data_IF_047896809763
#
_entry.id   IF_047896809763
#
_cell.length_a   1.000
_cell.length_b   1.000
_cell.length_c   1.000
_cell.angle_alpha   90.00
_cell.angle_beta   90.00
_cell.angle_gamma   90.00
#
_symmetry.space_group_name_H-M   'P 1'
#
loop_
_entity.id
_entity.type
_entity.pdbx_description
1 polymer ?
#
# COMPACT_ATOMS: atom_id res chain seq x y z
N UNK A 1 -0.17 -24.03 11.91
CA UNK A 1 0.22 -23.29 12.35
C UNK A 1 -0.54 -21.88 12.47
N UNK A 2 -0.09 -20.63 13.29
CA UNK A 2 -0.92 -19.75 12.92
C UNK A 2 -0.52 -18.56 12.67
N UNK A 3 -0.79 -17.89 12.26
CA UNK A 3 -0.20 -16.87 11.21
C UNK A 3 0.27 -16.16 12.07
N UNK A 4 1.44 -15.11 12.10
CA UNK A 4 1.80 -14.07 12.81
C UNK A 4 1.18 -12.69 12.30
N UNK A 5 0.48 -12.09 12.96
CA UNK A 5 0.03 -10.83 12.73
C UNK A 5 1.40 -9.89 12.46
N UNK A 6 1.52 -9.84 12.90
CA UNK A 6 2.67 -8.48 13.24
C UNK A 6 3.71 -8.73 11.67
N UNK A 7 4.13 -10.17 11.25
CA UNK A 7 4.78 -9.95 10.24
C UNK A 7 3.93 -10.10 9.10
N UNK A 8 3.10 -10.55 9.31
CA UNK A 8 1.53 -10.53 7.99
C UNK A 8 1.63 -8.61 8.12
N UNK A 9 1.74 -7.83 9.05
CA UNK A 9 1.67 -6.32 8.97
C UNK A 9 2.64 -6.03 7.85
N UNK A 10 4.03 -6.04 8.42
CA UNK A 10 4.94 -6.36 7.49
C UNK A 10 5.01 -6.40 6.45
N UNK A 11 4.48 -7.30 6.11
CA UNK A 11 4.23 -7.34 4.27
C UNK A 11 3.11 -6.86 3.56
N UNK A 12 1.95 -6.34 4.32
CA UNK A 12 1.22 -5.39 4.03
C UNK A 12 1.56 -4.60 3.12
N UNK A 13 2.92 -3.52 4.04
CA UNK A 13 3.47 -2.22 3.71
C UNK A 13 4.31 -2.59 2.69
N UNK A 14 4.75 -3.77 2.26
CA UNK A 14 5.73 -4.04 1.24
C UNK A 14 4.38 -3.50 -0.24
N UNK A 15 3.67 -4.40 -0.18
CA UNK A 15 2.90 -4.37 -1.32
C UNK A 15 1.51 -4.08 -1.34
N UNK A 16 1.25 -4.11 -0.42
CA UNK A 16 -0.51 -3.91 -0.50
C UNK A 16 -1.36 -2.90 0.28
N UNK A 17 -0.83 -2.00 1.73
CA UNK A 17 -0.35 -0.76 1.99
C UNK A 17 0.83 0.25 2.00
N UNK A 18 1.13 0.17 0.79
CA UNK A 18 2.73 0.80 1.02
C UNK A 18 2.38 2.35 0.70
N UNK A 19 1.24 3.31 0.62
CA UNK A 19 1.35 5.02 0.49
C UNK A 19 0.67 5.08 2.26
N UNK A 20 1.29 6.36 1.99
CA UNK A 20 0.29 7.53 3.61
C UNK A 20 -0.48 7.56 3.07
N UNK A 21 -1.83 7.76 2.04
CA UNK A 21 -2.80 7.65 2.17
C UNK A 21 -3.75 6.38 2.19
N UNK A 22 -3.10 5.25 1.53
CA UNK A 22 -3.73 3.99 2.31
C UNK A 22 -3.68 3.66 3.72
N UNK A 23 -2.51 3.89 4.66
CA UNK A 23 -2.33 4.00 5.48
C UNK A 23 -3.57 4.47 5.84
N UNK A 24 -4.16 5.81 5.84
CA UNK A 24 -4.41 6.68 6.35
C UNK A 24 -6.23 6.46 6.56
N UNK A 25 -6.41 5.97 5.30
CA UNK A 25 -7.83 5.76 4.84
C UNK A 25 -8.35 4.29 5.64
N UNK A 26 -6.78 3.38 6.15
CA UNK A 26 -7.17 2.18 7.06
C UNK A 26 -7.59 2.26 8.20
N UNK A 27 -6.79 3.30 8.89
CA UNK A 27 -6.52 3.59 10.07
C UNK A 27 -7.93 4.48 10.30
N UNK A 28 -8.48 5.42 9.59
CA UNK A 28 -9.48 5.81 9.75
C UNK A 28 -10.56 5.24 10.04
N UNK A 29 -11.11 4.15 8.89
CA UNK A 29 -12.06 3.24 9.01
C UNK A 29 -11.92 2.54 10.35
N UNK A 30 -10.49 1.71 10.60
CA UNK A 30 -10.60 1.25 11.86
C UNK A 30 -11.18 2.20 13.04
N UNK A 31 -10.92 3.20 13.22
CA UNK A 31 -11.31 3.98 14.39
C UNK A 31 -13.30 4.11 14.45
N UNK A 32 -13.33 4.08 13.26
CA UNK A 32 -14.76 4.91 13.12
C UNK A 32 -15.23 4.62 11.78
N UNK A 33 -16.37 2.93 11.80
CA UNK A 33 -16.82 2.77 9.95
C UNK A 33 -18.17 2.71 10.56
N UNK A 34 -19.33 2.51 9.70
CA UNK A 34 -18.51 2.86 7.83
C UNK A 34 -18.56 4.02 7.78
N UNK A 35 -17.46 4.90 7.11
CA UNK A 35 -17.34 6.04 6.43
C UNK A 35 -17.54 6.21 4.83
N UNK A 36 -18.26 7.36 4.56
CA UNK A 36 -18.47 7.63 2.97
C UNK A 36 -16.81 8.23 2.73
N UNK A 37 -16.98 7.77 1.19
CA UNK A 37 -15.79 8.82 0.72
C UNK A 37 -15.62 10.00 1.06
N UNK A 38 -16.75 10.89 1.21
CA UNK A 38 -16.71 12.31 1.14
C UNK A 38 -16.25 12.41 2.54
N UNK A 39 -16.85 11.97 3.47
CA UNK A 39 -16.30 12.16 5.06
C UNK A 39 -14.80 11.91 5.39
N UNK A 40 -14.30 10.58 4.82
CA UNK A 40 -12.65 9.99 4.77
C UNK A 40 -11.88 11.66 4.20
N UNK A 41 -12.87 12.01 2.46
CA UNK A 41 -11.68 13.25 2.14
C UNK A 41 -11.78 14.49 3.06
N UNK A 42 -12.42 14.40 3.62
CA UNK A 42 -12.52 15.80 4.36
C UNK A 42 -12.09 15.59 5.85
N UNK A 43 -12.05 14.49 6.57
CA UNK A 43 -11.38 14.37 7.59
C UNK A 43 -9.90 13.87 7.70
N UNK A 44 -9.41 13.58 6.47
CA UNK A 44 -7.93 13.15 5.93
C UNK A 44 -7.41 14.37 5.41
N UNK A 45 -8.34 15.39 4.90
CA UNK A 45 -7.64 16.47 4.36
C UNK A 45 -7.40 16.26 3.06
N UNK A 46 -7.45 15.36 2.06
CA UNK A 46 -7.19 14.40 1.10
C UNK A 46 -8.41 15.00 -0.12
N UNK A 47 -7.91 15.26 -1.47
CA UNK A 47 -8.41 14.82 -2.43
C UNK A 47 -9.50 14.14 -2.97
N UNK A 48 -11.24 14.61 -3.09
CA UNK A 48 -11.88 12.82 -3.21
C UNK A 48 -11.49 11.99 -4.16
N UNK A 49 -10.86 12.61 -5.11
CA UNK A 49 -10.32 11.48 -6.52
C UNK A 49 -9.08 10.68 -5.94
N UNK A 50 -8.24 11.30 -4.68
CA UNK A 50 -7.37 10.22 -4.23
C UNK A 50 -8.23 9.36 -3.33
N UNK A 51 -8.86 9.49 -2.55
CA UNK A 51 -9.35 8.94 -1.56
C UNK A 51 -10.15 7.64 -2.02
N UNK A 52 -11.13 8.39 -3.47
CA UNK A 52 -11.56 6.91 -4.20
C UNK A 52 -10.64 6.20 -4.80
N UNK A 53 -10.25 6.54 -5.79
CA UNK A 53 -8.81 5.60 -6.36
C UNK A 53 -8.08 5.05 -4.78
N UNK A 54 -7.75 5.37 -3.81
CA UNK A 54 -7.08 4.65 -3.19
C UNK A 54 -8.63 3.38 -2.32
N UNK A 55 -9.44 3.67 -2.25
CA UNK A 55 -10.52 2.86 -1.42
C UNK A 55 -10.72 1.60 -2.69
N UNK A 56 -10.49 1.91 -4.25
CA UNK A 56 -10.52 0.99 -4.89
C UNK A 56 -9.30 -0.01 -5.38
N UNK A 57 -8.60 0.54 -5.38
CA UNK A 57 -6.93 -0.07 -5.32
C UNK A 57 -7.18 -1.43 -3.62
N UNK A 58 -7.72 -0.51 -2.43
CA UNK A 58 -7.82 -1.11 -0.82
C UNK A 58 -8.92 -2.48 -1.44
N UNK A 59 -9.95 -2.15 -1.74
CA UNK A 59 -11.17 -2.73 -2.36
C UNK A 59 -10.20 -4.27 -3.35
N UNK A 60 -9.39 -3.94 -4.39
CA UNK A 60 -8.88 -4.80 -5.02
C UNK A 60 -8.37 -5.47 -4.77
N UNK A 61 -8.01 -5.78 -3.11
CA UNK A 61 -7.07 -6.65 -2.62
C UNK A 61 -8.03 -6.99 -0.85
N UNK A 62 -8.86 -6.27 -1.26
CA UNK A 62 -9.87 -7.39 0.21
C UNK A 62 -9.24 -7.19 1.22
N UNK A 63 -9.02 -5.87 1.24
CA UNK A 63 -8.69 -4.67 2.96
C UNK A 63 -9.84 -4.11 3.10
N UNK A 64 -10.98 -3.46 2.31
CA UNK A 64 -11.79 -2.87 2.78
C UNK A 64 -13.49 -2.97 1.76
N UNK A 65 -14.28 -2.58 2.32
CA UNK A 65 -15.38 -3.01 0.72
C UNK A 65 -16.67 -2.10 1.45
N UNK A 66 -17.23 -1.96 -0.16
CA UNK A 66 -18.33 -1.00 0.20
C UNK A 66 -19.89 -1.50 0.73
N UNK A 67 -20.38 -1.21 1.57
CA UNK A 67 -22.01 -1.19 1.44
C UNK A 67 -22.80 0.28 1.53
N UNK A 68 -24.08 -0.04 1.45
CA UNK A 68 -25.33 1.44 1.19
C UNK A 68 -24.55 2.26 2.02
N UNK A 69 -24.29 1.90 3.41
CA UNK A 69 -23.39 2.75 4.24
C UNK A 69 -22.40 3.81 4.86
N UNK A 70 -21.58 3.16 3.75
CA UNK A 70 -20.27 3.54 3.40
C UNK A 70 -19.25 2.68 3.53
N UNK A 71 -17.97 3.32 3.82
CA UNK A 71 -16.87 1.93 3.57
C UNK A 71 -16.27 1.37 4.88
N UNK A 72 -16.02 -0.24 4.86
CA UNK A 72 -15.53 -0.52 6.41
C UNK A 72 -13.88 -1.45 5.46
N UNK A 73 -13.68 -2.16 6.58
CA UNK A 73 -12.75 -2.57 6.52
C UNK A 73 -13.27 -4.37 6.66
N UNK A 74 -13.02 -5.10 5.65
CA UNK A 74 -13.34 -6.40 5.64
C UNK A 74 -13.12 -6.71 6.87
N UNK A 75 -14.18 -7.69 7.51
CA UNK A 75 -13.78 -8.57 8.30
C UNK A 75 -13.81 -9.77 8.13
N UNK A 76 -13.97 -10.13 7.33
CA UNK A 76 -14.10 -11.63 6.81
C UNK A 76 -13.13 -11.89 6.12
N UNK A 77 -12.18 -10.37 5.41
CA UNK A 77 -10.54 -10.71 4.81
C UNK A 77 -9.63 -11.98 5.38
N UNK A 78 -9.18 -12.02 4.18
CA UNK A 78 -7.95 -13.06 5.06
C UNK A 78 -6.92 -12.43 5.21
N UNK A 79 -6.98 -10.83 5.47
CA UNK A 79 -5.92 -9.92 5.94
C UNK A 79 -6.37 -8.72 7.01
N UNK A 80 -7.68 -9.15 7.26
CA UNK A 80 -8.24 -8.46 8.58
C UNK A 80 -7.30 -8.30 10.05
N UNK A 81 -7.06 -9.32 10.10
CA UNK A 81 -6.09 -9.63 11.56
C UNK A 81 -4.70 -8.45 11.51
N UNK A 82 -4.00 -8.90 10.05
CA UNK A 82 -2.60 -8.03 9.84
C UNK A 82 -2.63 -6.94 9.38
N UNK A 83 -4.06 -6.42 8.94
CA UNK A 83 -4.51 -4.71 8.58
C UNK A 83 -4.90 -4.15 10.45
N UNK A 84 -5.50 -5.09 11.19
CA UNK A 84 -5.78 -4.17 12.18
C UNK A 84 -4.52 -4.08 13.23
N UNK A 85 -3.04 -5.28 13.08
CA UNK A 85 -2.27 -5.14 13.71
C UNK A 85 -1.26 -4.12 12.67
N UNK A 86 -1.33 -3.72 11.82
CA UNK A 86 -0.64 -2.53 11.15
C UNK A 86 -0.94 -1.41 11.35
N UNK A 87 -2.65 -0.87 11.91
CA UNK A 87 -2.86 0.45 12.32
C UNK A 87 -2.69 0.57 13.35
N UNK A 88 -2.42 -0.65 14.55
CA UNK A 88 -2.10 -0.32 15.45
C UNK A 88 -0.44 0.23 15.98
N UNK A 89 0.49 -0.27 15.16
CA UNK A 89 1.66 -0.52 14.79
C UNK A 89 1.93 1.29 14.88
N UNK A 90 0.80 1.54 13.61
CA UNK A 90 1.13 3.01 13.10
C UNK A 90 0.53 4.03 14.23
N UNK A 91 0.07 3.63 14.62
CA UNK A 91 -0.99 4.50 15.77
C UNK A 91 0.32 4.50 17.14
N UNK A 92 1.00 3.80 17.48
CA UNK A 92 2.10 3.18 18.35
C UNK A 92 3.49 4.61 18.09
N UNK A 93 3.90 4.13 16.23
CA UNK A 93 4.89 4.36 15.91
C UNK A 93 4.88 5.20 14.70
N UNK A 94 4.20 6.31 14.70
CA UNK A 94 3.52 6.96 13.14
C UNK A 94 5.50 6.80 12.40
N UNK A 95 5.99 7.82 13.47
CA UNK A 95 7.01 8.43 12.52
C UNK A 95 8.22 6.99 11.95
N UNK A 96 7.99 5.90 12.43
CA UNK A 96 8.84 4.63 12.19
C UNK A 96 8.26 4.04 11.32
N UNK A 97 6.94 3.72 11.32
CA UNK A 97 6.36 3.35 10.03
C UNK A 97 6.75 4.13 8.73
N UNK A 98 6.22 5.36 8.90
CA UNK A 98 6.28 6.45 7.56
C UNK A 98 7.84 6.34 6.86
N UNK A 99 9.15 6.34 8.00
CA UNK A 99 10.45 5.52 7.82
C UNK A 99 10.29 4.44 7.03
N UNK A 100 10.00 3.27 7.60
CA UNK A 100 10.14 2.30 6.74
C UNK A 100 9.38 1.63 5.53
N UNK A 101 8.38 2.32 5.30
CA UNK A 101 7.77 2.84 4.05
C UNK A 101 8.72 3.69 2.89
N UNK A 102 9.37 4.84 3.51
CA UNK A 102 9.78 5.86 2.75
C UNK A 102 11.53 4.68 1.91
N UNK A 103 11.71 4.12 3.47
CA UNK A 103 12.79 3.24 2.94
C UNK A 103 12.58 1.93 2.15
N UNK A 104 11.33 1.77 2.04
CA UNK A 104 11.33 0.09 1.18
C UNK A 104 10.76 0.77 -0.26
N UNK A 105 9.99 2.20 -0.80
CA UNK A 105 10.07 2.85 -1.50
C UNK A 105 11.39 3.26 -2.23
N UNK A 106 12.67 3.73 -1.27
CA UNK A 106 13.70 4.02 -1.94
C UNK A 106 14.44 2.67 -2.70
N UNK A 107 13.93 1.67 -1.88
CA UNK A 107 14.73 0.76 -1.94
C UNK A 107 14.18 -0.23 -3.84
N UNK A 108 12.83 -0.28 -3.75
CA UNK A 108 12.08 -0.40 -5.09
C UNK A 108 12.94 0.66 -6.49
N UNK A 109 13.19 1.58 -6.04
CA UNK A 109 13.64 2.45 -7.11
C UNK A 109 14.90 2.44 -7.39
N UNK A 110 15.56 1.94 -6.49
CA UNK A 110 17.08 1.67 -6.57
C UNK A 110 17.04 -0.15 -7.36
N UNK A 111 16.31 -0.87 -7.21
CA UNK A 111 16.42 -1.75 -8.08
C UNK A 111 16.05 -1.71 -9.03
N UNK A 112 14.71 -1.19 -9.41
CA UNK A 112 14.26 -1.07 -10.86
C UNK A 112 15.90 -0.13 -11.64
N UNK A 113 16.03 1.13 -11.08
CA UNK A 113 16.80 1.90 -11.50
C UNK A 113 18.53 0.79 -12.02
N UNK A 114 18.63 0.14 -11.58
CA UNK A 114 19.59 -0.74 -11.41
C UNK A 114 19.11 -1.95 -12.89
N UNK A 115 18.09 -2.31 -12.75
CA UNK A 115 17.45 -3.24 -13.73
C UNK A 115 17.53 -3.01 -14.85
N UNK A 116 17.10 -1.82 -15.04
CA UNK A 116 17.34 -0.81 -16.50
C UNK A 116 18.38 -0.40 -16.60
N UNK A 117 19.00 0.32 -15.96
CA UNK A 117 20.73 0.07 -16.45
C UNK A 117 21.05 -1.33 -16.86
N UNK A 118 21.43 -2.04 -16.33
CA UNK A 118 21.41 -3.68 -16.54
C UNK A 118 20.70 -4.01 -18.08
N UNK A 119 19.36 -3.55 -18.29
CA UNK A 119 19.01 -4.23 -19.43
C UNK A 119 19.11 -3.38 -20.77
N UNK A 120 19.71 -1.60 -20.34
CA UNK A 120 20.37 -0.99 -21.59
C UNK A 120 21.72 -1.35 -21.73
N UNK A 121 22.99 -1.77 -20.92
CA UNK A 121 24.05 -2.19 -21.22
C UNK A 121 23.77 -3.62 -21.78
N UNK A 122 22.90 -4.67 -21.55
CA UNK A 122 22.86 -5.72 -22.31
C UNK A 122 22.14 -5.75 -23.56
N UNK A 123 21.54 -5.18 -23.91
CA UNK A 123 21.01 -4.55 -25.23
C UNK A 123 22.11 -3.82 -26.04
N UNK A 124 22.32 -3.23 -25.61
CA UNK A 124 23.63 -2.45 -26.68
C UNK A 124 24.73 -3.14 -26.95
N UNK A 125 25.20 -4.75 -26.76
CA UNK A 125 26.10 -5.31 -27.21
C UNK A 125 25.68 -5.87 -28.73
N UNK A 126 24.31 -6.41 -28.10
CA UNK A 126 23.46 -7.29 -29.32
C UNK A 126 23.06 -6.65 -30.17
N UNK A 127 22.45 -5.37 -30.17
CA UNK A 127 22.58 -4.59 -31.23
C UNK A 127 23.86 -4.18 -32.35
N UNK A 128 24.84 -3.88 -31.85
CA UNK A 128 26.25 -3.50 -32.49
C UNK A 128 27.00 -5.03 -33.33
N UNK A 129 26.20 -6.05 -32.42
CA UNK A 129 26.96 -7.27 -33.45
C UNK A 129 25.88 -7.50 -34.42
N UNK A 130 24.53 -7.44 -34.46
CA UNK A 130 23.52 -7.60 -35.60
C UNK A 130 23.52 -6.26 -36.33
N UNK A 131 24.10 -5.22 -35.94
CA UNK A 131 24.59 -4.08 -37.47
C UNK A 131 25.97 -4.71 -38.19
N UNK A 132 26.89 -5.33 -37.42
CA UNK A 132 28.04 -5.44 -38.18
C UNK A 132 27.70 -7.14 -39.47
N UNK A 133 26.92 -7.47 -38.95
CA UNK A 133 26.39 -8.97 -39.25
C UNK A 133 25.54 -8.05 -40.91
#
# INVERSE_FOLDING_TARGET
>A
MVPDPVAEAQELLVDTIETFEKLEVVRALARSAPRTMDALAEELLLPPVVVRDTLRELAARHIVGEASDGWRILANGPRHAATLALVEIYDRDRVGVLNRMTKIALERIRADAARTFADAFVLRPKKKDDSDG
#
